data_IF_041861803872
#
_entry.id   IF_041861803872
#
_cell.length_a   1.000
_cell.length_b   1.000
_cell.length_c   1.000
_cell.angle_alpha   90.00
_cell.angle_beta   90.00
_cell.angle_gamma   90.00
#
_symmetry.space_group_name_H-M   'P 1'
#
loop_
_entity.id
_entity.type
_entity.pdbx_description
1 polymer ?
#
# COMPACT_ATOMS: atom_id res chain seq x y z
N UNK A 1 -3.83 17.48 14.08
CA UNK A 1 -3.69 17.43 12.68
C UNK A 1 -2.28 17.24 11.92
N UNK A 2 -2.37 17.01 11.17
CA UNK A 2 -1.01 17.21 9.67
C UNK A 2 0.07 17.81 9.67
N UNK A 3 -0.78 19.01 10.18
CA UNK A 3 -0.14 20.57 10.29
C UNK A 3 0.18 21.12 8.50
N UNK A 4 -0.35 20.36 7.74
CA UNK A 4 -0.02 20.36 6.54
C UNK A 4 -1.51 21.43 5.90
N UNK A 5 -1.09 22.56 5.12
CA UNK A 5 -2.47 23.00 4.62
C UNK A 5 -2.99 22.39 3.16
N UNK A 6 -4.29 22.55 3.53
CA UNK A 6 -5.49 22.21 2.92
C UNK A 6 -4.90 22.21 1.39
N UNK A 7 -4.39 23.31 0.47
CA UNK A 7 -3.86 22.78 -0.84
C UNK A 7 -3.30 22.05 -1.21
N UNK A 8 -1.90 21.84 -0.44
CA UNK A 8 -0.35 20.85 -0.43
C UNK A 8 -0.82 19.75 0.01
N UNK A 9 -1.91 19.64 0.52
CA UNK A 9 -2.84 17.96 0.46
C UNK A 9 -3.47 17.49 -0.65
N UNK A 10 -3.96 18.81 -1.47
CA UNK A 10 -4.88 18.43 -2.57
C UNK A 10 -3.63 18.60 -4.03
N UNK A 11 -2.32 18.99 -3.96
CA UNK A 11 -1.53 18.74 -4.64
C UNK A 11 -0.60 17.62 -4.46
N UNK A 12 -0.65 17.43 -3.55
CA UNK A 12 -0.03 15.52 -2.76
C UNK A 12 -1.04 14.78 -3.79
N UNK A 13 -2.06 14.78 -3.44
CA UNK A 13 -3.11 13.83 -4.30
C UNK A 13 -3.15 13.33 -5.31
N UNK A 14 -2.59 14.86 -6.38
CA UNK A 14 -2.27 15.14 -7.86
C UNK A 14 -0.95 14.40 -7.99
N UNK A 15 0.07 14.69 -7.22
CA UNK A 15 1.47 13.77 -7.49
C UNK A 15 1.61 12.49 -6.77
N UNK A 16 0.94 12.14 -5.50
CA UNK A 16 1.31 10.77 -5.33
C UNK A 16 0.37 9.56 -5.25
N UNK A 17 0.24 9.18 -6.20
CA UNK A 17 -0.56 8.08 -6.83
C UNK A 17 -1.02 7.03 -5.47
N UNK A 18 -0.17 6.79 -4.37
CA UNK A 18 -0.12 6.23 -3.08
C UNK A 18 -1.13 6.64 -2.37
N UNK A 19 -1.21 8.14 -2.29
CA UNK A 19 -2.50 9.13 -1.46
C UNK A 19 -3.41 9.26 -2.57
N UNK A 20 -4.92 8.39 -1.62
CA UNK A 20 -5.61 8.49 -2.67
C UNK A 20 -6.92 8.30 -1.72
N UNK A 21 -7.22 9.18 -1.05
CA UNK A 21 -8.78 9.90 -0.13
C UNK A 21 -9.57 9.15 -0.44
N UNK A 22 -10.88 8.85 0.00
CA UNK A 22 -12.17 8.35 -0.66
C UNK A 22 -12.65 10.13 -0.95
N UNK A 23 -13.32 10.33 -1.94
CA UNK A 23 -14.15 11.08 -1.64
C UNK A 23 -15.64 10.76 -1.60
N UNK A 24 -16.51 11.82 -0.85
CA UNK A 24 -17.97 11.37 -0.79
C UNK A 24 -18.41 11.76 -2.09
N UNK A 25 -19.89 12.17 -1.93
CA UNK A 25 -20.84 12.79 -3.16
C UNK A 25 -20.85 14.50 -3.32
N UNK A 26 -21.04 14.37 -1.86
CA UNK A 26 -20.91 16.00 -1.72
C UNK A 26 -19.20 16.50 -1.89
N UNK A 27 -18.46 15.91 -2.46
CA UNK A 27 -17.27 16.72 -2.85
C UNK A 27 -15.89 16.23 -2.06
N UNK A 28 -16.52 16.42 -0.56
CA UNK A 28 -15.52 16.29 0.70
C UNK A 28 -14.65 14.61 0.40
N UNK A 29 -13.00 15.01 0.92
CA UNK A 29 -12.31 14.04 1.32
C UNK A 29 -12.33 13.20 2.80
N UNK A 30 -12.59 12.41 2.77
CA UNK A 30 -12.27 11.46 3.88
C UNK A 30 -10.76 10.75 4.09
N UNK A 31 -9.84 11.39 4.81
CA UNK A 31 -8.76 10.60 5.11
C UNK A 31 -9.09 9.11 6.14
N UNK A 32 -8.24 8.26 5.62
CA UNK A 32 -8.24 7.14 6.31
C UNK A 32 -6.94 7.22 6.64
N UNK A 33 -7.22 6.13 8.10
CA UNK A 33 -5.36 6.14 8.66
C UNK A 33 -4.82 6.03 8.25
N UNK A 34 -4.49 4.94 7.38
CA UNK A 34 -3.56 4.68 6.04
C UNK A 34 -3.00 5.83 4.75
N UNK A 35 -4.17 7.18 5.00
CA UNK A 35 -3.60 8.13 4.13
C UNK A 35 -2.98 9.24 4.89
N UNK A 36 -3.19 9.47 6.38
CA UNK A 36 -2.40 9.91 7.04
C UNK A 36 -1.01 9.16 7.48
N UNK A 37 -0.90 8.49 7.52
CA UNK A 37 0.92 7.37 7.76
C UNK A 37 1.18 7.79 6.39
N UNK A 38 0.49 7.69 5.20
CA UNK A 38 1.22 8.31 4.15
C UNK A 38 1.42 9.83 3.76
N UNK A 39 0.64 10.58 4.45
CA UNK A 39 0.77 11.82 4.21
C UNK A 39 2.28 12.09 5.18
N UNK A 40 2.32 11.95 6.67
CA UNK A 40 3.43 11.48 7.17
C UNK A 40 4.99 11.61 6.71
N UNK A 41 4.81 10.34 5.62
CA UNK A 41 6.00 9.71 5.12
C UNK A 41 6.36 10.55 4.09
N UNK A 42 5.05 11.36 3.60
CA UNK A 42 5.44 12.14 2.08
C UNK A 42 5.93 13.59 2.91
N UNK A 43 5.84 13.98 3.81
CA UNK A 43 6.13 15.40 4.60
C UNK A 43 7.40 14.99 5.06
N UNK A 44 8.15 13.59 6.04
CA UNK A 44 9.29 13.63 6.17
C UNK A 44 9.97 13.74 5.08
N UNK A 45 10.07 13.09 4.05
CA UNK A 45 10.55 13.25 3.02
C UNK A 45 10.47 14.39 2.03
N UNK A 46 9.65 15.51 1.89
CA UNK A 46 9.84 16.31 1.53
C UNK A 46 10.64 17.34 2.50
N UNK A 47 10.23 17.63 3.82
CA UNK A 47 10.34 18.57 4.84
C UNK A 47 11.81 18.69 5.55
N UNK A 48 11.72 17.21 6.42
CA UNK A 48 12.73 16.72 6.93
C UNK A 48 14.06 16.35 6.02
N UNK A 49 13.78 15.48 4.93
CA UNK A 49 14.73 14.79 4.14
C UNK A 49 14.93 15.92 2.84
N UNK A 50 14.62 16.67 2.72
CA UNK A 50 14.69 17.62 1.67
C UNK A 50 14.32 17.03 -0.50
N UNK A 51 14.20 15.97 -0.21
CA UNK A 51 13.68 15.12 -1.26
C UNK A 51 12.48 16.44 -2.02
N UNK A 52 13.15 16.15 -3.38
CA UNK A 52 12.00 16.49 -4.18
C UNK A 52 10.88 15.91 -4.64
N UNK A 53 10.01 16.28 -5.22
CA UNK A 53 8.41 15.41 -5.55
C UNK A 53 9.04 14.22 -6.23
N UNK A 54 9.66 14.32 -7.21
CA UNK A 54 10.39 13.19 -7.82
C UNK A 54 11.29 12.21 -7.30
N UNK A 55 12.12 12.50 -6.39
CA UNK A 55 12.49 11.89 -5.73
C UNK A 55 11.83 11.75 -4.37
N UNK A 56 10.83 11.97 -3.72
CA UNK A 56 10.20 11.02 -2.76
C UNK A 56 9.39 10.01 -3.28
N UNK A 57 8.96 10.50 -4.12
CA UNK A 57 7.95 9.33 -5.27
C UNK A 57 8.57 7.78 -5.60
N UNK A 58 10.22 7.95 -6.10
CA UNK A 58 10.71 7.06 -6.41
C UNK A 58 11.49 6.60 -5.16
N UNK A 59 11.75 6.83 -3.69
CA UNK A 59 11.67 6.19 -2.58
C UNK A 59 10.77 5.42 -1.66
N UNK A 60 9.28 6.02 -2.19
CA UNK A 60 8.39 5.94 -1.11
C UNK A 60 7.86 4.34 -2.38
N UNK A 61 8.25 4.04 -3.66
CA UNK A 61 8.13 2.76 -4.39
C UNK A 61 9.09 1.85 -3.92
N UNK A 62 10.45 2.37 -4.07
CA UNK A 62 11.95 1.13 -3.58
C UNK A 62 10.79 0.68 -2.13
N UNK A 63 10.27 1.48 -1.11
CA UNK A 63 10.57 1.06 0.38
C UNK A 63 9.07 -0.10 0.18
N UNK A 64 8.40 0.46 -0.95
CA UNK A 64 7.03 -1.10 -0.93
C UNK A 64 7.69 -1.99 -1.53
N UNK A 65 8.55 -1.94 -2.54
CA UNK A 65 9.05 -3.26 -3.12
C UNK A 65 9.93 -3.64 -1.61
N UNK A 66 10.88 -3.33 -0.72
CA UNK A 66 11.89 -3.75 -0.39
C UNK A 66 10.74 -4.68 0.87
N UNK A 67 9.91 -3.68 1.22
CA UNK A 67 8.61 -4.77 2.32
C UNK A 67 8.14 -5.60 1.53
N UNK A 68 7.97 -5.59 0.19
CA UNK A 68 7.10 -7.16 -0.63
C UNK A 68 8.54 -8.01 -0.51
N UNK A 69 9.52 -7.77 -0.88
CA UNK A 69 10.70 -8.60 -0.84
C UNK A 69 11.00 -9.10 0.53
N UNK A 70 11.23 -8.32 1.46
CA UNK A 70 11.12 -9.04 2.84
C UNK A 70 10.25 -9.69 3.41
N UNK A 71 8.98 -9.58 3.29
CA UNK A 71 7.91 -10.33 3.39
C UNK A 71 8.13 -11.57 2.54
N UNK A 72 8.42 -11.75 1.27
CA UNK A 72 8.83 -13.08 0.12
C UNK A 72 9.87 -13.80 0.92
N UNK A 73 10.76 -13.21 1.42
CA UNK A 73 12.13 -14.08 2.13
C UNK A 73 11.33 -14.68 2.97
N UNK A 74 10.66 -13.77 4.27
CA UNK A 74 10.05 -14.42 5.30
C UNK A 74 8.95 -15.63 5.18
N UNK A 75 7.95 -15.47 4.26
CA UNK A 75 7.17 -16.93 3.56
C UNK A 75 8.24 -17.77 3.48
N UNK A 76 9.28 -17.80 2.66
CA UNK A 76 10.41 -18.66 2.16
C UNK A 76 10.99 -19.59 3.45
N UNK A 77 11.00 -19.01 4.38
CA UNK A 77 11.91 -19.52 5.69
C UNK A 77 10.64 -20.30 6.44
N UNK A 78 9.66 -20.01 6.17
CA UNK A 78 7.93 -20.91 6.46
C UNK A 78 7.80 -22.05 5.83
N UNK A 79 9.02 -23.16 4.93
CA UNK A 79 9.05 -23.58 4.24
C UNK A 79 8.01 -24.81 3.97
N UNK A 80 8.11 -25.29 5.08
CA UNK A 80 6.83 -26.36 5.57
C UNK A 80 5.30 -25.77 5.56
N UNK A 81 5.54 -25.07 6.23
CA UNK A 81 4.21 -24.60 6.45
C UNK A 81 3.61 -24.00 4.90
N UNK A 82 4.37 -23.52 4.03
CA UNK A 82 3.83 -22.73 2.52
C UNK A 82 3.61 -23.82 1.70
N UNK A 83 4.69 -25.37 1.78
CA UNK A 83 3.96 -26.19 1.06
C UNK A 83 2.55 -26.70 1.53
N UNK A 84 2.66 -27.36 2.70
CA UNK A 84 0.76 -27.52 3.26
C UNK A 84 -0.15 -26.34 2.44
N UNK A 85 0.24 -25.25 2.70
CA UNK A 85 -0.41 -24.47 2.42
C UNK A 85 -0.85 -24.22 0.76
N UNK A 86 0.11 -24.43 0.35
CA UNK A 86 -0.22 -24.41 -1.32
C UNK A 86 -0.89 -25.87 -1.40
N UNK A 87 -0.84 -27.10 -0.78
CA UNK A 87 -1.44 -28.71 -1.32
C UNK A 87 -3.42 -28.01 -0.99
N UNK A 88 -3.21 -27.41 0.44
CA UNK A 88 -4.59 -27.38 0.76
C UNK A 88 -4.96 -26.08 0.16
N UNK A 89 -4.78 -25.21 -0.57
CA UNK A 89 -5.10 -24.36 -1.86
C UNK A 89 -5.61 -24.89 -3.03
N UNK A 90 -4.91 -25.95 -3.27
CA UNK A 90 -5.04 -26.50 -4.80
C UNK A 90 -6.04 -27.53 -4.44
N UNK A 91 -6.27 -28.61 -3.08
CA UNK A 91 -7.23 -29.29 -3.01
C UNK A 91 -8.51 -28.46 -2.89
N UNK A 92 -8.80 -27.28 -2.41
CA UNK A 92 -9.79 -26.05 -2.35
C UNK A 92 -10.20 -26.02 -3.87
N UNK A 93 -9.24 -25.75 -4.33
CA UNK A 93 -9.30 -25.07 -6.04
C UNK A 93 -10.11 -26.15 -6.99
N UNK A 94 -9.79 -27.39 -6.73
CA UNK A 94 -10.58 -28.72 -7.47
C UNK A 94 -11.70 -28.58 -6.59
N UNK A 95 -11.88 -28.78 -5.24
CA UNK A 95 -13.19 -29.20 -5.04
C UNK A 95 -14.37 -28.07 -5.38
N UNK A 96 -13.97 -26.49 -5.64
CA UNK A 96 -14.51 -25.36 -5.94
C UNK A 96 -15.31 -26.14 -7.43
N UNK A 97 -14.40 -26.55 -8.38
CA UNK A 97 -14.04 -26.94 -9.78
C UNK A 97 -15.28 -27.45 -9.65
N UNK A 98 -15.29 -28.85 -8.83
CA UNK A 98 -16.67 -29.76 -8.32
C UNK A 98 -17.55 -29.28 -8.75
N UNK A 99 -17.78 -28.18 -7.67
CA UNK A 99 -19.37 -27.79 -7.48
C UNK A 99 -19.40 -26.54 -8.06
N UNK A 100 -18.91 -25.90 -9.11
CA UNK A 100 -18.83 -25.03 -10.37
C UNK A 100 -19.88 -25.86 -11.55
N UNK A 101 -19.63 -26.95 -11.68
CA UNK A 101 -19.87 -27.92 -12.86
C UNK A 101 -21.51 -28.82 -12.40
N UNK A 102 -22.30 -28.72 -11.58
CA UNK A 102 -23.42 -29.74 -11.57
C UNK A 102 -24.36 -27.72 -11.29
#
# INVERSE_FOLDING_TARGET
>A
MTGVKPYVLRYWESEFKLLRPARRESGHRKYTRKDLEMIGQIKELLYDRRFSIAGAKKRLLEEKKNRKEELKLDWQKDSAAISALKETKKAIKEVLKILEKD
#
